data_IF_684821875738
#
_entry.id   IF_684821875738
#
_cell.length_a   1.000
_cell.length_b   1.000
_cell.length_c   1.000
_cell.angle_alpha   90.00
_cell.angle_beta   90.00
_cell.angle_gamma   90.00
#
_symmetry.space_group_name_H-M   'P 1'
#
loop_
_entity.id
_entity.type
_entity.pdbx_description
1 polymer ?
#
# COMPACT_ATOMS: atom_id res chain seq x y z
N UNK A 1 5.32 -31.06 -10.07
CA UNK A 1 6.10 -30.18 -8.94
C UNK A 1 6.45 -31.14 -7.84
N UNK A 2 7.55 -30.66 -7.10
CA UNK A 2 8.72 -30.97 -5.83
C UNK A 2 7.00 -31.31 -4.90
N UNK A 3 6.70 -32.10 -4.46
CA UNK A 3 5.85 -32.65 -3.22
C UNK A 3 6.73 -31.96 -1.81
N UNK A 4 8.12 -31.74 -1.45
CA UNK A 4 8.82 -31.00 -0.78
C UNK A 4 8.81 -29.54 -1.07
N UNK A 5 7.75 -28.76 -1.07
CA UNK A 5 7.89 -27.62 -1.64
C UNK A 5 7.30 -26.94 -0.44
N UNK A 6 7.90 -25.55 0.17
CA UNK A 6 7.33 -25.09 1.18
C UNK A 6 7.20 -23.60 0.95
N UNK A 7 5.79 -23.17 1.03
CA UNK A 7 5.92 -21.68 1.39
C UNK A 7 6.09 -21.17 2.65
N UNK A 8 7.28 -20.17 2.60
CA UNK A 8 8.34 -19.55 3.72
C UNK A 8 7.48 -18.18 3.73
N UNK A 9 6.62 -17.84 2.85
CA UNK A 9 6.71 -16.30 3.47
C UNK A 9 7.50 -15.44 2.67
N UNK A 10 7.20 -14.06 2.31
CA UNK A 10 8.28 -12.82 2.46
C UNK A 10 8.20 -11.94 3.58
N UNK A 11 8.79 -11.84 3.90
CA UNK A 11 9.53 -10.99 5.26
C UNK A 11 9.45 -9.52 5.08
N UNK A 12 9.44 -8.34 5.79
CA UNK A 12 9.35 -7.18 5.75
C UNK A 12 10.02 -6.84 6.89
N UNK A 13 10.71 -5.37 7.06
CA UNK A 13 11.59 -4.61 8.25
C UNK A 13 10.48 -3.92 8.78
N UNK A 14 9.35 -4.20 9.57
CA UNK A 14 8.61 -3.44 10.18
C UNK A 14 8.77 -2.53 11.43
N UNK A 15 10.48 -2.71 11.67
CA UNK A 15 10.97 -1.89 12.90
C UNK A 15 11.62 -0.43 12.42
N UNK A 16 10.91 -0.63 10.92
CA UNK A 16 11.25 1.01 10.39
C UNK A 16 9.79 1.90 10.62
N UNK A 17 8.93 0.84 10.72
CA UNK A 17 7.28 1.37 10.48
C UNK A 17 6.17 1.19 12.44
N UNK A 18 7.15 2.27 13.05
CA UNK A 18 6.28 1.46 14.32
C UNK A 18 4.83 2.20 14.96
N UNK A 19 4.22 1.31 14.92
CA UNK A 19 2.59 2.22 14.70
C UNK A 19 2.79 2.85 16.03
N UNK A 20 3.60 2.66 17.13
CA UNK A 20 3.41 3.53 18.17
C UNK A 20 4.03 4.89 18.50
N UNK A 21 4.94 5.01 17.47
CA UNK A 21 5.78 6.29 17.20
C UNK A 21 4.99 7.35 16.82
N UNK A 22 4.85 8.60 17.13
CA UNK A 22 4.33 10.05 16.48
C UNK A 22 5.64 9.97 15.47
N UNK A 23 4.45 10.26 14.82
CA UNK A 23 5.70 10.74 13.13
C UNK A 23 5.20 12.16 13.04
N UNK A 24 6.10 13.25 12.60
CA UNK A 24 6.24 14.59 11.65
C UNK A 24 5.52 14.09 10.78
N UNK A 25 4.26 15.65 10.39
CA UNK A 25 3.74 15.65 9.21
C UNK A 25 5.06 16.24 8.78
N UNK A 26 5.30 15.52 7.02
CA UNK A 26 6.60 16.41 6.41
C UNK A 26 5.62 17.59 5.71
N UNK A 27 6.64 18.63 5.89
CA UNK A 27 6.18 20.04 5.36
C UNK A 27 5.49 20.20 4.36
N UNK A 28 6.34 19.43 2.96
CA UNK A 28 5.42 19.44 1.91
C UNK A 28 4.05 18.74 1.58
N UNK A 29 3.70 18.09 2.69
CA UNK A 29 1.77 17.37 3.48
C UNK A 29 1.21 18.70 4.19
N UNK A 30 1.54 19.59 4.98
CA UNK A 30 0.89 20.28 6.05
C UNK A 30 0.09 21.43 5.75
N UNK A 31 -0.63 21.50 4.63
CA UNK A 31 -1.29 22.01 3.46
C UNK A 31 -2.27 21.47 2.81
N UNK A 32 -1.97 20.07 3.01
CA UNK A 32 -3.01 19.24 2.28
C UNK A 32 -4.52 18.81 2.90
N UNK A 33 -5.36 19.28 2.51
CA UNK A 33 -6.80 18.99 2.94
C UNK A 33 -6.94 17.18 3.34
N UNK A 34 -7.82 16.54 4.24
CA UNK A 34 -7.58 15.32 4.71
C UNK A 34 -9.35 15.40 4.39
N UNK A 35 -9.45 14.00 4.12
CA UNK A 35 -8.94 13.10 3.86
C UNK A 35 -7.58 12.61 2.81
N UNK A 36 -6.51 12.10 3.27
CA UNK A 36 -5.22 12.06 2.08
C UNK A 36 -5.32 10.79 2.00
N UNK A 37 -5.67 10.22 0.49
CA UNK A 37 -5.51 9.06 -0.04
C UNK A 37 -4.18 9.25 -0.38
N UNK A 38 -2.99 7.91 -0.22
CA UNK A 38 -1.78 8.36 -0.48
C UNK A 38 -0.86 6.85 -1.54
N UNK A 39 0.36 6.70 -1.90
CA UNK A 39 0.46 6.26 -2.24
C UNK A 39 2.26 6.26 -2.24
N UNK A 40 3.50 5.35 -1.43
CA UNK A 40 4.67 5.23 -1.86
C UNK A 40 5.40 4.20 -2.62
N UNK A 41 6.44 4.65 -3.73
CA UNK A 41 7.47 3.43 -4.14
C UNK A 41 7.20 4.03 -5.52
N UNK A 42 7.77 3.31 -6.63
CA UNK A 42 8.40 3.99 -7.78
C UNK A 42 6.49 3.12 -8.26
N UNK A 43 6.72 5.31 -9.21
CA UNK A 43 4.82 5.54 -9.50
C UNK A 43 5.40 5.11 -11.45
N UNK A 44 5.17 4.43 -11.89
CA UNK A 44 6.03 3.42 -13.20
C UNK A 44 4.01 3.03 -13.97
N UNK A 45 4.40 3.10 -15.55
CA UNK A 45 3.42 2.67 -16.25
C UNK A 45 3.63 0.94 -16.07
N UNK A 46 3.97 0.28 -15.45
CA UNK A 46 4.74 -0.58 -15.74
C UNK A 46 4.10 -1.75 -14.51
N UNK A 47 4.04 -0.59 -13.45
CA UNK A 47 3.57 -1.05 -12.06
C UNK A 47 2.03 -0.70 -11.76
N UNK A 48 1.53 0.72 -12.02
CA UNK A 48 0.73 0.67 -11.71
C UNK A 48 -0.17 1.42 -13.28
N UNK A 49 -1.66 1.59 -12.78
CA UNK A 49 -2.44 1.71 -13.62
C UNK A 49 -3.32 3.20 -13.48
N UNK A 50 -2.57 3.92 -14.51
CA UNK A 50 -2.31 5.58 -14.25
C UNK A 50 -3.88 5.78 -14.56
N UNK A 51 -4.46 5.28 -15.72
CA UNK A 51 -6.20 5.27 -16.11
C UNK A 51 -6.87 5.01 -15.28
N UNK A 52 -7.06 4.03 -14.25
CA UNK A 52 -7.80 3.53 -12.79
C UNK A 52 -7.49 5.18 -11.87
N UNK A 53 -6.57 4.93 -11.53
CA UNK A 53 -5.86 6.44 -10.92
C UNK A 53 -6.52 7.68 -10.99
N UNK A 54 -6.54 8.24 -12.60
CA UNK A 54 -6.79 9.45 -13.51
C UNK A 54 -9.11 8.89 -12.92
N UNK A 55 -9.46 7.82 -13.16
CA UNK A 55 -10.72 8.04 -12.77
C UNK A 55 -11.23 7.76 -11.43
N UNK A 56 -10.41 7.64 -10.60
CA UNK A 56 -10.78 7.50 -9.47
C UNK A 56 -10.53 9.16 -8.70
N UNK A 57 -9.54 9.74 -8.78
CA UNK A 57 -9.28 10.79 -8.37
C UNK A 57 -9.97 12.20 -9.19
N UNK A 58 -10.76 11.98 -10.37
CA UNK A 58 -11.46 12.99 -11.38
C UNK A 58 -13.15 12.82 -10.42
N UNK A 59 -13.53 11.36 -10.20
CA UNK A 59 -14.41 11.14 -9.60
C UNK A 59 -14.80 11.70 -8.07
N UNK A 60 -13.62 11.88 -7.58
CA UNK A 60 -13.48 12.24 -6.08
C UNK A 60 -12.54 13.59 -6.18
N UNK A 61 -12.77 14.34 -6.15
CA UNK A 61 -12.49 15.89 -6.29
C UNK A 61 -12.31 16.37 -4.72
N UNK A 62 -13.14 16.19 -3.82
CA UNK A 62 -13.28 16.16 -2.30
C UNK A 62 -12.58 15.56 -1.57
N UNK A 63 -11.74 14.94 -2.09
CA UNK A 63 -10.33 14.24 -1.51
C UNK A 63 -8.94 14.41 -2.03
N UNK A 64 -8.00 14.46 -1.19
CA UNK A 64 -6.74 14.80 -1.88
C UNK A 64 -6.28 13.57 -1.89
N UNK A 65 -4.88 13.13 -2.83
CA UNK A 65 -4.44 11.86 -3.59
C UNK A 65 -2.93 12.85 -3.37
N UNK A 66 -2.11 11.75 -3.15
CA UNK A 66 -0.84 12.09 -3.15
C UNK A 66 -0.15 10.61 -3.39
N UNK A 67 0.94 10.84 -3.93
CA UNK A 67 1.83 9.71 -4.39
C UNK A 67 3.25 10.74 -4.15
N UNK A 68 4.05 10.12 -3.69
CA UNK A 68 5.48 9.86 -2.88
C UNK A 68 6.19 8.52 -3.69
N UNK A 69 6.98 9.00 -4.55
CA UNK A 69 7.96 8.63 -5.44
C UNK A 69 8.64 8.78 -6.84
N UNK A 70 9.44 8.41 -7.59
CA UNK A 70 10.22 8.19 -8.90
C UNK A 70 8.99 8.32 -9.14
N UNK A 71 8.58 9.27 -10.69
CA UNK A 71 7.89 8.99 -12.01
C UNK A 71 8.70 8.28 -12.98
N UNK A 72 8.13 7.36 -14.22
CA UNK A 72 8.43 7.39 -15.28
C UNK A 72 8.10 8.36 -16.16
N UNK A 73 8.77 8.66 -17.34
CA UNK A 73 8.17 9.50 -18.26
C UNK A 73 6.64 9.46 -19.06
N UNK A 74 5.89 8.19 -18.47
CA UNK A 74 4.81 8.17 -18.86
C UNK A 74 3.81 8.60 -17.84
N UNK A 75 4.15 8.60 -16.35
CA UNK A 75 3.29 9.17 -15.61
C UNK A 75 3.38 10.83 -15.40
N UNK A 76 4.82 11.40 -15.84
CA UNK A 76 5.47 12.80 -15.93
C UNK A 76 4.11 13.48 -16.94
N UNK A 77 3.55 12.77 -18.04
CA UNK A 77 2.98 13.52 -18.89
C UNK A 77 1.79 13.14 -19.07
N UNK A 78 1.25 12.11 -18.06
CA UNK A 78 -0.58 11.87 -18.19
C UNK A 78 -1.39 13.07 -17.51
N UNK A 79 -2.20 12.66 -18.06
CA UNK A 79 -2.94 14.00 -17.50
C UNK A 79 -3.64 13.90 -16.03
N UNK A 80 -3.36 13.30 -15.18
CA UNK A 80 -3.16 13.14 -13.69
C UNK A 80 -2.86 14.08 -13.05
N UNK A 81 -1.35 15.00 -13.48
CA UNK A 81 -1.40 16.27 -13.78
C UNK A 81 -1.98 17.45 -13.61
N UNK A 82 -2.96 17.48 -14.50
CA UNK A 82 -4.18 18.64 -14.19
C UNK A 82 -5.19 18.29 -13.44
N UNK A 83 -5.25 17.19 -12.55
CA UNK A 83 -6.06 17.48 -11.73
C UNK A 83 -5.73 17.65 -9.91
N UNK A 84 -6.46 19.00 -9.56
CA UNK A 84 -6.12 20.12 -8.58
C UNK A 84 -6.27 19.39 -7.41
N UNK A 85 -6.87 17.86 -7.07
CA UNK A 85 -6.33 17.20 -5.93
C UNK A 85 -5.89 16.15 -6.15
N UNK A 86 -4.70 15.93 -6.56
CA UNK A 86 -3.64 15.20 -6.94
C UNK A 86 -2.56 16.07 -6.95
N UNK A 87 -1.55 15.33 -6.50
CA UNK A 87 -0.13 15.94 -5.82
C UNK A 87 1.22 14.64 -6.04
N UNK A 88 1.55 15.51 -6.85
CA UNK A 88 3.42 14.08 -7.11
C UNK A 88 4.40 15.10 -6.35
N UNK A 89 5.23 14.48 -5.27
CA UNK A 89 6.07 14.74 -4.33
C UNK A 89 7.63 14.66 -4.11
N UNK A 90 7.67 13.19 -5.65
CA UNK A 90 8.80 13.03 -5.80
C UNK A 90 9.10 11.78 -5.01
N UNK A 91 10.38 11.72 -5.23
CA UNK A 91 11.48 10.51 -4.54
C UNK A 91 11.57 11.34 -2.70
N UNK A 92 11.71 10.61 -2.07
CA UNK A 92 11.92 10.56 -0.92
C UNK A 92 12.69 9.33 -0.29
N UNK A 93 13.67 10.13 0.92
CA UNK A 93 14.55 9.44 1.69
C UNK A 93 13.90 8.17 2.51
N UNK A 94 14.30 7.20 2.08
CA UNK A 94 13.64 5.65 2.90
C UNK A 94 13.07 5.87 4.57
N UNK A 95 14.26 7.02 5.13
CA UNK A 95 13.72 6.95 6.69
C UNK A 95 12.83 8.13 6.52
N UNK A 96 12.37 8.88 5.70
CA UNK A 96 10.81 9.69 5.42
C UNK A 96 9.92 8.87 5.42
N UNK A 97 9.91 7.86 4.35
CA UNK A 97 8.57 7.23 3.91
C UNK A 97 7.48 6.77 5.24
N UNK A 98 8.08 6.19 6.58
CA UNK A 98 7.43 6.36 7.10
C UNK A 98 6.32 7.96 7.79
N UNK A 99 6.82 8.45 7.68
CA UNK A 99 6.09 10.28 7.64
C UNK A 99 5.04 10.20 6.76
N UNK A 100 5.60 10.00 5.64
CA UNK A 100 4.38 9.95 4.75
C UNK A 100 3.36 9.21 4.71
N UNK A 101 3.66 8.01 5.48
CA UNK A 101 2.90 7.20 5.25
C UNK A 101 1.59 7.17 6.41
N UNK A 102 2.20 7.52 7.78
CA UNK A 102 1.78 7.91 8.73
C UNK A 102 0.54 9.38 8.59
N UNK A 103 1.15 10.21 7.99
CA UNK A 103 -0.14 11.03 7.65
C UNK A 103 -1.37 11.33 6.39
N UNK A 104 -1.07 9.83 5.47
CA UNK A 104 -2.03 9.26 5.10
C UNK A 104 -3.30 8.70 5.91
N UNK A 105 -4.37 9.19 5.46
CA UNK A 105 -5.77 8.53 5.79
C UNK A 105 -6.07 7.27 5.61
N UNK A 106 -5.83 6.80 3.98
CA UNK A 106 -5.67 5.43 3.02
C UNK A 106 -4.88 5.55 2.39
N UNK A 107 -3.98 4.29 2.47
CA UNK A 107 -3.27 4.41 1.41
C UNK A 107 -3.78 3.58 0.30
N UNK A 108 -3.27 3.57 -1.10
CA UNK A 108 -3.79 2.99 -2.22
C UNK A 108 -3.03 2.19 -2.92
N UNK A 109 -3.15 1.29 -3.51
CA UNK A 109 -2.28 0.28 -4.28
C UNK A 109 -2.89 0.02 -5.91
N UNK A 110 -2.90 0.88 -6.57
CA UNK A 110 -4.26 0.94 -8.04
C UNK A 110 -2.63 0.31 -8.94
N UNK A 111 -2.68 -1.29 -8.43
CA UNK A 111 -1.82 -2.15 -9.88
C UNK A 111 -2.40 -2.55 -10.61
N UNK A 112 -1.45 -2.56 -11.89
CA UNK A 112 -1.71 -3.00 -13.20
C UNK A 112 -1.38 -4.68 -13.26
N UNK A 113 -2.79 -5.13 -13.68
CA UNK A 113 -2.63 -6.56 -14.05
C UNK A 113 -1.90 -6.82 -14.96
N UNK A 114 -0.70 -7.57 -15.15
CA UNK A 114 0.26 -7.77 -16.31
C UNK A 114 1.10 -9.18 -15.73
N UNK A 115 1.99 -9.51 -16.78
CA UNK A 115 3.12 -10.52 -16.21
C UNK A 115 4.19 -10.39 -15.23
N UNK A 116 4.55 -8.72 -14.60
CA UNK A 116 5.21 -8.55 -14.00
C UNK A 116 4.73 -8.56 -12.36
N UNK A 117 3.64 -7.89 -12.42
CA UNK A 117 2.61 -7.37 -11.04
C UNK A 117 1.84 -8.73 -10.81
N UNK A 118 1.27 -9.61 -11.41
CA UNK A 118 0.42 -10.75 -11.28
C UNK A 118 1.29 -11.90 -10.24
N UNK A 119 2.09 -12.15 -10.12
CA UNK A 119 2.86 -12.74 -9.12
C UNK A 119 3.49 -11.89 -8.08
N UNK A 120 3.60 -10.26 -8.31
CA UNK A 120 4.37 -9.66 -7.20
C UNK A 120 3.92 -9.71 -5.89
N UNK A 121 4.63 -10.43 -4.74
CA UNK A 121 4.57 -9.70 -3.48
C UNK A 121 4.80 -8.45 -3.27
N UNK A 122 3.31 -7.81 -2.64
CA UNK A 122 3.50 -6.03 -2.56
C UNK A 122 3.95 -5.99 -1.39
N UNK A 123 5.22 -5.96 -0.61
CA UNK A 123 6.08 -5.70 0.88
C UNK A 123 5.60 -3.91 1.32
N UNK A 124 5.05 -3.49 0.01
CA UNK A 124 4.21 -2.14 0.50
C UNK A 124 3.17 -2.06 1.52
N UNK A 125 2.23 -3.14 1.12
CA UNK A 125 0.89 -3.43 1.97
C UNK A 125 1.43 -3.58 3.53
N UNK A 126 2.38 -4.45 3.70
CA UNK A 126 2.90 -4.61 5.04
C UNK A 126 3.29 -3.39 5.46
N UNK A 127 3.88 -2.87 4.94
CA UNK A 127 4.69 -1.54 5.34
C UNK A 127 3.47 -0.26 5.99
N UNK A 128 2.13 -0.06 5.08
CA UNK A 128 0.74 0.67 5.39
C UNK A 128 0.42 -0.26 6.83
N UNK A 129 -0.14 -1.71 6.23
CA UNK A 129 -0.80 -2.14 7.75
C UNK A 129 0.65 -1.97 9.15
N UNK A 130 1.05 -2.13 8.96
CA UNK A 130 2.76 -2.28 10.08
C UNK A 130 2.07 -0.43 10.90
N UNK A 131 1.44 0.37 10.30
CA UNK A 131 1.53 2.17 10.29
C UNK A 131 -0.11 1.68 10.70
N UNK A 132 -1.13 0.80 10.54
CA UNK A 132 -2.41 0.29 11.14
C UNK A 132 -3.43 1.15 10.10
N UNK A 133 -2.53 1.31 8.76
CA UNK A 133 -3.53 2.38 7.93
C UNK A 133 -4.21 1.37 7.13
N UNK A 134 -5.34 2.02 6.84
CA UNK A 134 -6.35 0.90 6.05
C UNK A 134 -5.56 1.10 4.62
N UNK A 135 -5.50 -0.30 3.72
CA UNK A 135 -5.60 -0.12 2.29
C UNK A 135 -6.62 -0.52 1.62
N UNK A 136 -6.36 0.12 -0.05
CA UNK A 136 -7.31 0.19 -1.01
C UNK A 136 -6.57 -0.57 -1.85
N UNK A 137 -6.49 -1.72 -2.80
CA UNK A 137 -5.57 -2.36 -3.44
C UNK A 137 -6.42 -3.13 -4.43
N UNK A 138 -6.09 -2.99 -5.97
CA UNK A 138 -6.52 -3.76 -7.00
C UNK A 138 -5.97 -5.52 -6.65
N UNK A 139 -7.46 -5.91 -6.89
CA UNK A 139 -7.55 -7.75 -6.61
C UNK A 139 -5.94 -8.51 -7.35
N UNK A 140 -5.62 -9.07 -6.91
CA UNK A 140 -4.22 -9.90 -7.68
C UNK A 140 -4.63 -11.35 -7.16
N UNK A 141 -3.88 -12.31 -7.24
CA UNK A 141 -3.57 -13.54 -6.42
C UNK A 141 -2.75 -13.28 -5.27
N UNK A 142 -1.80 -12.43 -5.28
CA UNK A 142 -0.74 -12.19 -4.09
C UNK A 142 -1.73 -11.05 -3.22
N UNK A 143 -2.86 -10.35 -3.36
CA UNK A 143 -3.90 -10.27 -2.35
C UNK A 143 -4.06 -10.74 -1.65
N UNK A 144 -4.52 -12.00 -2.03
CA UNK A 144 -5.42 -12.87 -1.27
C UNK A 144 -5.13 -13.28 0.32
N UNK A 145 -3.90 -13.01 0.39
CA UNK A 145 -2.73 -12.85 1.79
C UNK A 145 -3.82 -12.02 2.54
N UNK A 146 -3.83 -10.82 2.38
CA UNK A 146 -4.21 -9.21 3.00
C UNK A 146 -6.02 -9.28 3.00
N UNK A 147 -6.27 -10.44 2.30
CA UNK A 147 -8.26 -10.63 2.00
C UNK A 147 -9.14 -10.18 3.25
N UNK A 148 -8.39 -10.11 4.61
CA UNK A 148 -9.41 -9.73 5.49
C UNK A 148 -9.32 -8.51 6.32
N UNK A 149 -7.84 -7.92 5.64
CA UNK A 149 -7.22 -6.41 6.08
C UNK A 149 -6.99 -5.59 5.45
N UNK A 150 -7.21 -5.73 3.47
CA UNK A 150 -7.57 -4.70 2.76
C UNK A 150 -8.89 -4.84 2.02
N UNK A 151 -8.96 -3.69 1.14
CA UNK A 151 -10.44 -3.65 0.09
C UNK A 151 -9.37 -4.11 -1.25
N UNK A 152 -10.32 -5.53 -1.48
CA UNK A 152 -9.47 -5.83 -3.01
C UNK A 152 -10.35 -5.31 -3.84
N UNK A 153 -9.96 -4.06 -4.82
CA UNK A 153 -11.09 -3.87 -6.30
C UNK A 153 -10.80 -4.18 -7.44
N UNK A 154 -11.35 -4.55 -7.89
CA UNK A 154 -11.60 -4.57 -9.55
C UNK A 154 -11.87 -3.46 -10.66
N UNK A 155 -12.38 -2.68 -9.94
CA UNK A 155 -13.47 -0.99 -10.45
C UNK A 155 -12.98 0.30 -10.52
N UNK A 156 -12.74 1.00 -11.08
CA UNK A 156 -13.50 2.56 -10.11
C UNK A 156 -14.06 2.49 -8.89
N UNK A 157 -15.03 2.19 -9.47
CA UNK A 157 -16.55 2.09 -8.76
C UNK A 157 -16.16 1.57 -7.62
N UNK A 158 -15.41 0.03 -7.18
CA UNK A 158 -15.45 -0.07 -5.90
C UNK A 158 -14.22 -0.07 -5.07
N UNK A 159 -13.67 1.19 -6.07
CA UNK A 159 -12.37 1.91 -5.22
C UNK A 159 -12.90 3.28 -4.41
N UNK A 160 -13.78 3.61 -5.39
CA UNK A 160 -14.56 4.84 -4.62
C UNK A 160 -15.36 4.65 -3.55
N UNK A 161 -16.01 3.18 -4.08
CA UNK A 161 -16.86 2.47 -2.66
C UNK A 161 -15.87 2.46 -1.20
N UNK A 162 -14.85 1.38 -2.08
CA UNK A 162 -14.21 1.06 -0.77
C UNK A 162 -13.54 2.56 0.69
N UNK A 163 -13.12 3.51 -0.50
CA UNK A 163 -12.61 5.03 0.11
C UNK A 163 -13.73 5.36 0.89
N UNK A 164 -14.98 5.57 0.55
CA UNK A 164 -16.09 6.04 1.52
C UNK A 164 -16.53 5.26 2.51
N UNK A 165 -16.61 4.10 2.35
CA UNK A 165 -16.67 2.91 3.54
C UNK A 165 -15.69 2.91 4.41
N UNK A 166 -14.49 3.12 3.99
CA UNK A 166 -13.44 2.78 4.90
C UNK A 166 -13.28 4.14 5.85
N UNK A 167 -13.35 5.63 5.48
CA UNK A 167 -13.34 6.81 6.19
C UNK A 167 -14.76 6.65 7.28
N UNK A 168 -15.72 5.81 6.69
CA UNK A 168 -17.03 5.83 8.02
C UNK A 168 -16.56 4.77 9.00
N UNK A 169 -15.63 4.06 8.87
CA UNK A 169 -15.76 2.86 9.67
C UNK A 169 -14.30 2.41 9.96
N UNK A 170 -13.18 3.04 9.91
CA UNK A 170 -11.90 3.15 10.96
C UNK A 170 -11.92 3.05 11.79
N UNK A 171 -11.75 2.34 12.82
CA UNK A 171 -11.56 2.45 14.00
C UNK A 171 -10.41 2.01 14.86
N UNK A 172 -9.88 1.74 16.15
CA UNK A 172 -8.71 1.55 17.11
C UNK A 172 -8.82 -0.03 17.00
N UNK A 173 -10.01 -0.67 16.68
CA UNK A 173 -10.43 -2.42 16.99
C UNK A 173 -9.12 -2.87 15.37
N UNK A 174 -9.61 -2.05 14.33
CA UNK A 174 -9.56 -2.63 13.08
C UNK A 174 -7.67 -2.14 13.03
N UNK A 175 -7.71 -1.35 13.44
CA UNK A 175 -6.14 -0.47 13.14
C UNK A 175 -5.57 -1.14 13.97
N UNK A 176 -5.23 -1.88 15.17
CA UNK A 176 -4.95 -3.18 15.84
C UNK A 176 -4.46 -4.24 15.17
N UNK A 177 -5.79 -4.76 14.58
CA UNK A 177 -5.70 -6.10 13.90
C UNK A 177 -4.43 -6.13 12.76
N UNK A 178 -4.92 -4.66 12.00
CA UNK A 178 -3.99 -4.30 11.33
C UNK A 178 -2.42 -4.41 11.73
N UNK A 179 -1.80 -3.98 12.54
CA UNK A 179 -0.58 -3.38 13.31
C UNK A 179 -0.20 -5.36 13.05
N UNK A 180 -1.11 -5.94 14.23
CA UNK A 180 -0.72 -7.42 14.53
C UNK A 180 -0.62 -8.39 13.05
N UNK A 181 -1.46 -8.01 11.91
CA UNK A 181 -1.05 -8.72 10.94
C UNK A 181 0.20 -8.42 10.58
N UNK A 182 0.62 -7.28 10.20
CA UNK A 182 1.78 -6.93 10.06
C UNK A 182 2.96 -7.35 10.55
N UNK A 183 2.87 -7.88 11.75
CA UNK A 183 4.00 -8.24 12.73
C UNK A 183 4.10 -9.59 12.27
N UNK A 184 3.23 -10.34 11.89
CA UNK A 184 2.77 -11.91 11.38
C UNK A 184 4.06 -12.57 10.32
N UNK A 185 4.29 -11.45 9.46
CA UNK A 185 5.12 -11.06 8.13
C UNK A 185 6.37 -10.74 8.62
N UNK A 186 7.04 -11.04 9.58
CA UNK A 186 8.51 -10.59 9.43
C UNK A 186 9.50 -11.71 8.78
N UNK A 187 10.95 -10.72 8.89
CA UNK A 187 12.09 -11.30 7.91
C UNK A 187 12.06 -12.87 9.14
N UNK A 188 11.88 -12.77 10.17
CA UNK A 188 12.14 -13.20 11.41
C UNK A 188 11.27 -15.06 11.15
N UNK A 189 9.98 -14.33 11.09
CA UNK A 189 9.14 -15.55 11.11
C UNK A 189 9.32 -15.95 9.51
N UNK A 190 9.66 -15.59 8.68
CA UNK A 190 9.99 -16.42 7.03
C UNK A 190 10.94 -17.41 7.93
N UNK A 191 12.37 -17.09 8.08
CA UNK A 191 13.16 -17.54 8.64
C UNK A 191 13.04 -18.59 9.75
N UNK A 192 12.44 -18.69 10.75
CA UNK A 192 12.16 -19.45 10.93
C UNK A 192 10.45 -20.64 10.66
N UNK A 193 10.15 -20.39 9.77
CA UNK A 193 9.29 -21.34 8.66
C UNK A 193 10.65 -21.87 7.88
N UNK A 194 11.40 -21.38 7.39
CA UNK A 194 12.87 -22.01 6.56
C UNK A 194 13.13 -23.09 7.31
N UNK A 195 13.66 -22.87 8.68
CA UNK A 195 14.05 -24.11 9.83
C UNK A 195 12.97 -25.00 10.15
N UNK A 196 12.12 -24.96 10.72
CA UNK A 196 10.73 -26.08 10.34
C UNK A 196 10.69 -26.53 8.93
N UNK A 197 10.77 -26.14 8.17
CA UNK A 197 10.65 -26.81 7.01
C UNK A 197 11.73 -28.05 6.86
N UNK A 198 12.94 -27.16 7.16
CA UNK A 198 14.30 -27.89 6.78
C UNK A 198 14.12 -29.26 7.79
N UNK A 199 13.86 -29.27 9.31
CA UNK A 199 13.42 -29.63 10.34
C UNK A 199 12.33 -31.22 9.68
N UNK A 200 11.40 -31.08 9.35
CA UNK A 200 10.20 -31.67 8.79
C UNK A 200 10.68 -32.73 7.54
N UNK A 201 12.06 -32.60 6.80
CA UNK A 201 12.62 -33.52 5.68
C UNK A 201 13.49 -34.37 6.51
N UNK A 202 13.90 -34.55 7.57
CA UNK A 202 14.96 -35.11 8.41
C UNK A 202 13.91 -36.32 8.99
#
# INVERSE_FOLDING_TARGET
YNTNTYDIGQGVDISQFPANKIYPIPSDMTNFAHPIIGYTGLITSKRLNADLLFEIASRCPQFTFVMVGKEDEYFKNHHLHKLTNMHFLGEKNNNEIPSYIAAFDICINPQKINEITIGNYPRKIDEYLALGKPVIATRTKAMSLFEEYVWNCDSADTYIKAIHETIQNNNDSIINLRVQFAHSHTWENSVNKLYQAIKSLK
#
